data_IF_703202804875
#
_entry.id   IF_703202804875
#
_cell.length_a   1.000
_cell.length_b   1.000
_cell.length_c   1.000
_cell.angle_alpha   90.00
_cell.angle_beta   90.00
_cell.angle_gamma   90.00
#
_symmetry.space_group_name_H-M   'P 1'
#
loop_
_entity.id
_entity.type
_entity.pdbx_description
1 polymer ?
#
# COMPACT_ATOMS: atom_id res chain seq x y z
N UNK A 1 17.44 -11.62 -6.41
CA UNK A 1 17.68 -12.29 -4.94
C UNK A 1 17.20 -13.48 -4.99
N UNK A 2 18.34 -14.65 -4.32
CA UNK A 2 18.29 -16.10 -4.51
C UNK A 2 18.34 -16.54 -3.21
N UNK A 3 17.56 -17.65 -2.38
CA UNK A 3 16.94 -17.88 -1.37
C UNK A 3 18.07 -18.95 -1.46
N UNK A 4 18.43 -19.25 0.28
CA UNK A 4 19.06 -20.76 0.64
C UNK A 4 17.65 -21.50 1.14
N UNK A 5 17.02 -22.04 1.58
CA UNK A 5 15.78 -22.86 2.39
C UNK A 5 16.50 -23.29 3.58
N UNK A 6 15.61 -23.04 4.24
CA UNK A 6 16.29 -23.69 5.68
C UNK A 6 15.14 -24.91 5.84
N UNK A 7 13.84 -24.52 5.80
CA UNK A 7 12.97 -25.57 6.14
C UNK A 7 11.52 -25.42 4.93
N UNK A 8 11.25 -26.30 4.50
CA UNK A 8 9.72 -25.79 3.89
C UNK A 8 8.88 -26.60 4.22
N UNK A 9 7.41 -26.30 4.70
CA UNK A 9 6.27 -27.19 4.84
C UNK A 9 4.96 -26.92 3.73
N UNK A 10 4.44 -28.26 3.46
CA UNK A 10 3.48 -28.19 2.67
C UNK A 10 2.17 -28.68 3.41
N UNK A 11 1.20 -28.16 3.01
CA UNK A 11 -0.41 -28.48 3.80
C UNK A 11 -1.22 -28.28 2.67
N UNK A 12 -1.87 -29.28 2.44
CA UNK A 12 -3.19 -29.39 1.32
C UNK A 12 -4.43 -29.04 2.25
N UNK A 13 -4.90 -28.15 1.87
CA UNK A 13 -6.51 -27.56 2.53
C UNK A 13 -7.49 -28.41 1.66
N UNK A 14 -8.55 -28.80 2.33
CA UNK A 14 -9.53 -29.76 1.72
C UNK A 14 -10.76 -29.03 2.03
N UNK A 15 -11.40 -28.17 1.14
CA UNK A 15 -13.14 -27.92 1.82
C UNK A 15 -14.17 -28.51 1.21
N UNK A 16 -13.71 -29.24 -0.17
CA UNK A 16 -15.11 -30.15 -1.14
C UNK A 16 -15.33 -31.24 -0.07
N UNK A 17 -16.42 -31.82 0.40
CA UNK A 17 -17.53 -33.14 0.57
C UNK A 17 -16.91 -32.53 2.25
N UNK A 18 -17.08 -31.43 2.81
CA UNK A 18 -16.79 -31.48 4.15
C UNK A 18 -17.52 -30.53 5.18
N UNK A 19 -18.20 -30.46 6.60
CA UNK A 19 -19.01 -29.80 6.97
C UNK A 19 -17.95 -28.81 7.66
N UNK A 20 -16.32 -28.99 8.18
CA UNK A 20 -15.35 -27.88 8.06
C UNK A 20 -14.53 -28.27 7.25
N UNK A 21 -13.89 -26.95 7.07
CA UNK A 21 -12.35 -27.20 6.37
C UNK A 21 -11.65 -28.15 6.88
N UNK A 22 -10.76 -28.93 6.20
CA UNK A 22 -9.63 -29.15 7.29
C UNK A 22 -8.09 -29.45 6.40
N UNK A 23 -7.11 -29.19 6.81
CA UNK A 23 -5.89 -29.59 6.62
C UNK A 23 -4.76 -30.82 6.72
N UNK A 24 -4.54 -31.19 5.85
CA UNK A 24 -3.23 -32.51 6.02
C UNK A 24 -2.04 -32.17 5.47
N UNK A 25 -1.00 -32.33 6.30
CA UNK A 25 0.36 -32.13 6.75
C UNK A 25 0.58 -33.25 5.18
N UNK A 26 1.60 -32.41 4.08
CA UNK A 26 2.16 -33.53 2.97
C UNK A 26 3.52 -33.88 3.58
N UNK A 27 4.58 -33.32 3.67
CA UNK A 27 5.83 -33.14 3.82
C UNK A 27 6.52 -32.00 4.22
N UNK A 28 7.91 -31.90 4.96
CA UNK A 28 8.59 -30.35 5.26
C UNK A 28 9.94 -31.28 4.82
N UNK A 29 10.44 -30.51 4.45
CA UNK A 29 11.82 -30.02 3.45
C UNK A 29 12.69 -29.51 4.21
N UNK A 30 13.67 -30.08 4.68
CA UNK A 30 15.04 -29.25 5.02
C UNK A 30 15.87 -28.78 3.90
N UNK A 31 16.87 -28.22 4.15
CA UNK A 31 17.78 -27.55 3.17
C UNK A 31 18.65 -28.36 2.12
N UNK A 32 18.89 -29.88 2.60
CA UNK A 32 19.27 -30.79 1.15
C UNK A 32 18.25 -31.84 0.80
N UNK A 33 17.17 -32.13 1.37
CA UNK A 33 15.92 -32.07 0.43
C UNK A 33 15.11 -31.24 -0.18
N UNK A 34 15.59 -30.08 0.39
CA UNK A 34 14.56 -28.86 -1.02
C UNK A 34 15.80 -28.80 -2.25
N UNK A 35 17.35 -28.59 -1.76
CA UNK A 35 17.62 -28.50 -3.35
C UNK A 35 17.85 -29.59 -4.50
N UNK A 36 17.25 -31.30 -3.93
CA UNK A 36 17.46 -32.07 -4.61
C UNK A 36 15.65 -32.19 -5.19
N UNK A 37 15.00 -31.31 -4.96
CA UNK A 37 13.77 -31.45 -5.03
C UNK A 37 12.89 -30.76 -6.45
N UNK A 38 12.06 -31.49 -7.02
CA UNK A 38 11.73 -30.96 -8.14
C UNK A 38 10.84 -29.58 -8.38
N UNK A 39 10.76 -29.32 -7.04
CA UNK A 39 10.00 -28.00 -6.92
C UNK A 39 11.16 -26.73 -6.62
N UNK A 40 12.08 -27.16 -6.69
CA UNK A 40 13.02 -25.96 -6.21
C UNK A 40 12.94 -24.99 -7.50
N UNK A 41 12.75 -25.12 -9.02
CA UNK A 41 12.83 -24.23 -9.90
C UNK A 41 11.51 -23.31 -9.85
N UNK A 42 10.73 -23.71 -9.58
CA UNK A 42 9.49 -23.04 -9.33
C UNK A 42 9.25 -22.53 -8.37
N UNK A 43 9.58 -22.72 -7.08
CA UNK A 43 9.41 -21.69 -5.92
C UNK A 43 10.60 -20.80 -5.90
N UNK A 44 11.56 -20.95 -6.26
CA UNK A 44 12.80 -20.18 -6.23
C UNK A 44 12.36 -19.01 -7.13
N UNK A 45 11.60 -18.64 -8.54
CA UNK A 45 11.03 -18.24 -8.96
C UNK A 45 9.81 -17.39 -8.02
N UNK A 46 9.12 -18.15 -7.28
CA UNK A 46 8.10 -17.84 -6.84
C UNK A 46 8.56 -16.81 -5.59
N UNK A 47 9.48 -16.79 -5.18
CA UNK A 47 9.69 -16.16 -4.03
C UNK A 47 10.63 -15.07 -4.20
N UNK A 48 11.20 -14.99 -5.75
CA UNK A 48 12.15 -14.20 -6.14
C UNK A 48 10.86 -13.12 -6.38
N UNK A 49 9.76 -13.02 -7.09
CA UNK A 49 8.31 -12.06 -7.48
C UNK A 49 7.87 -11.89 -6.14
N UNK A 50 7.73 -12.91 -5.35
CA UNK A 50 7.07 -12.22 -4.14
C UNK A 50 7.80 -10.79 -3.09
N UNK A 51 9.10 -11.11 -3.40
CA UNK A 51 10.21 -10.38 -2.95
C UNK A 51 9.88 -8.62 -3.66
N UNK A 52 10.32 -9.24 -5.12
CA UNK A 52 10.49 -7.81 -5.85
C UNK A 52 8.68 -7.33 -5.87
N UNK A 53 7.82 -7.64 -5.42
CA UNK A 53 7.02 -7.13 -5.56
C UNK A 53 6.53 -5.75 -5.01
N UNK A 54 6.00 -4.49 -5.88
CA UNK A 54 6.45 -3.54 -5.36
C UNK A 54 4.99 -3.44 -4.33
N UNK A 55 5.33 -2.50 -3.13
CA UNK A 55 4.78 -2.03 -2.39
C UNK A 55 4.78 -1.08 -1.69
N UNK A 56 3.27 0.07 -1.67
CA UNK A 56 3.43 1.36 -1.38
C UNK A 56 3.11 1.53 0.58
N UNK A 57 3.89 2.17 1.11
CA UNK A 57 3.95 2.54 2.49
C UNK A 57 2.63 3.14 2.56
N UNK A 58 2.10 4.22 2.09
CA UNK A 58 0.68 4.82 1.83
C UNK A 58 0.12 4.29 0.48
N UNK A 59 -0.82 3.27 0.10
CA UNK A 59 -1.30 3.30 -1.21
C UNK A 59 -2.66 4.29 -1.48
N UNK A 60 -2.62 4.51 -2.48
CA UNK A 60 -3.60 5.48 -3.39
C UNK A 60 -4.81 5.69 -3.16
N UNK A 61 -5.00 3.91 -3.00
CA UNK A 61 -6.42 3.38 -2.48
C UNK A 61 -6.29 2.23 -0.85
N UNK A 62 -7.29 1.84 -0.76
CA UNK A 62 -7.44 0.80 0.67
C UNK A 62 -7.72 -0.25 -0.15
N UNK A 63 -7.91 -0.15 -1.37
CA UNK A 63 -8.04 -1.73 -1.92
C UNK A 63 -6.77 -1.61 -3.07
N UNK A 64 -5.92 -2.07 -2.73
CA UNK A 64 -4.13 -1.94 -2.89
C UNK A 64 -4.13 -4.31 -2.80
N UNK A 65 -3.96 -4.35 -4.35
CA UNK A 65 -3.50 -6.50 -3.82
C UNK A 65 -1.98 -6.49 -2.89
N UNK A 66 -1.48 -5.50 -2.94
CA UNK A 66 -0.16 -5.66 -1.99
C UNK A 66 -0.06 -4.76 -0.73
N UNK A 67 0.01 -4.55 0.82
CA UNK A 67 0.36 -3.82 1.70
C UNK A 67 0.94 -4.40 2.48
N UNK A 68 1.18 -3.42 3.20
CA UNK A 68 2.29 -3.37 4.61
C UNK A 68 1.23 -3.46 5.72
N UNK A 69 1.47 -4.74 6.46
CA UNK A 69 1.19 -5.02 7.99
C UNK A 69 2.10 -4.60 8.75
N UNK A 70 1.91 -3.94 10.00
CA UNK A 70 2.79 -3.53 11.09
C UNK A 70 2.11 -4.38 12.22
N UNK A 71 2.74 -4.85 13.04
CA UNK A 71 2.27 -5.37 14.24
C UNK A 71 2.34 -4.51 15.14
N UNK A 72 0.65 -4.60 15.43
CA UNK A 72 0.23 -3.88 16.82
C UNK A 72 1.00 -3.44 18.45
N UNK A 73 1.08 -2.42 18.78
CA UNK A 73 2.37 -2.45 20.24
C UNK A 73 1.66 -2.18 21.01
N UNK A 74 2.00 -3.14 22.26
CA UNK A 74 0.76 -1.78 23.21
C UNK A 74 1.66 -0.89 24.22
N UNK A 75 1.03 0.16 24.13
CA UNK A 75 1.78 1.42 25.20
C UNK A 75 2.48 0.71 26.43
N UNK A 76 4.30 1.22 25.93
CA UNK A 76 4.99 0.98 26.68
C UNK A 76 5.87 -0.45 26.46
N UNK A 77 5.02 -1.73 25.93
CA UNK A 77 5.81 -2.64 25.92
C UNK A 77 6.70 -2.87 24.57
N UNK A 78 7.08 -4.19 24.04
CA UNK A 78 7.78 -3.97 23.09
C UNK A 78 6.82 -5.00 21.69
N UNK A 79 7.47 -5.53 20.83
CA UNK A 79 7.27 -6.06 19.70
C UNK A 79 6.64 -7.77 20.03
N UNK A 80 7.47 -8.22 21.06
CA UNK A 80 7.07 -9.04 22.01
C UNK A 80 6.07 -9.90 22.82
N UNK A 81 4.93 -8.04 22.98
CA UNK A 81 3.92 -8.40 23.62
C UNK A 81 2.87 -8.75 21.96
N UNK A 82 3.00 -9.22 21.04
CA UNK A 82 2.58 -9.10 19.73
C UNK A 82 2.42 -10.73 19.66
N UNK A 83 0.61 -10.97 19.51
CA UNK A 83 1.01 -12.66 19.45
C UNK A 83 1.37 -13.44 18.14
N UNK A 84 0.64 -12.74 17.12
CA UNK A 84 1.22 -12.85 15.55
C UNK A 84 2.71 -12.71 15.53
N UNK A 85 3.07 -11.80 15.72
CA UNK A 85 4.58 -11.47 15.51
C UNK A 85 5.72 -12.48 16.52
N UNK A 86 5.01 -13.11 17.78
CA UNK A 86 5.92 -14.61 18.35
C UNK A 86 5.23 -15.41 17.85
N UNK A 87 4.21 -15.57 16.89
CA UNK A 87 4.28 -16.56 16.19
C UNK A 87 5.01 -16.47 15.25
N UNK A 88 5.49 -15.62 14.10
CA UNK A 88 6.35 -15.54 12.85
C UNK A 88 7.86 -16.02 13.45
N UNK A 89 8.09 -14.98 14.08
CA UNK A 89 9.58 -15.25 14.76
C UNK A 89 10.12 -16.65 15.51
N UNK A 90 9.10 -17.26 16.34
CA UNK A 90 9.38 -18.67 16.34
C UNK A 90 9.43 -19.28 15.34
N UNK A 91 8.76 -19.50 14.50
CA UNK A 91 8.73 -19.94 13.36
C UNK A 91 9.87 -19.79 11.84
N UNK A 92 10.37 -18.67 12.00
CA UNK A 92 11.42 -17.73 11.46
C UNK A 92 12.62 -18.62 12.18
N UNK A 93 12.46 -19.05 12.88
CA UNK A 93 14.20 -19.74 14.08
C UNK A 93 13.64 -21.00 14.51
N UNK A 94 12.67 -21.57 13.77
CA UNK A 94 13.05 -22.74 14.28
C UNK A 94 14.20 -23.81 14.13
N UNK A 95 14.59 -24.67 14.84
CA UNK A 95 16.33 -25.22 14.87
C UNK A 95 16.08 -26.29 13.92
N UNK A 96 14.87 -27.03 13.85
CA UNK A 96 14.67 -28.18 13.40
C UNK A 96 13.03 -28.84 12.46
N UNK A 97 13.29 -29.76 11.78
CA UNK A 97 12.36 -30.08 10.93
C UNK A 97 10.63 -29.98 11.34
N UNK A 98 10.88 -30.79 12.67
CA UNK A 98 9.95 -31.20 13.67
C UNK A 98 8.76 -29.97 14.51
N UNK A 99 9.78 -28.51 14.69
CA UNK A 99 9.56 -27.43 15.28
C UNK A 99 8.96 -26.99 14.47
N UNK A 100 9.53 -26.45 12.94
CA UNK A 100 9.28 -25.93 12.00
C UNK A 100 7.67 -26.47 11.66
N UNK A 101 7.81 -28.00 11.15
CA UNK A 101 6.47 -28.13 11.11
C UNK A 101 5.12 -27.99 12.10
N UNK A 102 5.47 -28.08 13.49
CA UNK A 102 4.36 -28.09 14.58
C UNK A 102 4.17 -26.43 14.58
N UNK A 103 5.14 -25.32 14.59
CA UNK A 103 4.88 -24.27 14.13
C UNK A 103 4.12 -23.84 13.40
N UNK A 104 4.38 -24.68 12.23
CA UNK A 104 3.55 -23.97 10.71
C UNK A 104 2.52 -24.64 10.79
N UNK A 105 1.56 -25.02 12.04
CA UNK A 105 0.34 -26.01 11.64
C UNK A 105 -0.45 -24.83 12.58
N UNK A 106 0.31 -23.91 13.03
CA UNK A 106 -0.44 -23.16 13.87
C UNK A 106 -1.07 -22.26 12.89
N UNK A 107 -0.54 -21.77 11.63
CA UNK A 107 -0.99 -20.52 10.77
C UNK A 107 -2.15 -21.58 9.87
N UNK A 108 -1.96 -22.69 9.63
CA UNK A 108 -2.70 -24.04 8.78
C UNK A 108 -4.30 -23.70 9.85
N UNK A 109 -3.84 -23.88 11.12
CA UNK A 109 -5.20 -24.09 11.80
C UNK A 109 -5.96 -22.70 11.43
N UNK A 110 -5.10 -21.07 12.24
CA UNK A 110 -5.73 -19.64 11.61
C UNK A 110 -6.31 -19.65 10.80
N UNK A 111 -5.59 -20.01 9.30
CA UNK A 111 -6.19 -19.79 8.40
C UNK A 111 -7.33 -20.54 7.88
N UNK A 112 -7.75 -21.96 8.47
CA UNK A 112 -8.98 -22.82 8.41
C UNK A 112 -10.27 -21.88 9.29
N UNK A 113 -9.90 -21.00 10.68
CA UNK A 113 -10.83 -20.18 11.14
C UNK A 113 -11.95 -19.40 10.25
N UNK A 114 -10.69 -18.52 8.94
CA UNK A 114 -11.35 -17.25 8.68
C UNK A 114 -12.34 -17.80 7.66
N UNK A 115 -13.02 -16.66 7.39
CA UNK A 115 -14.47 -16.20 6.70
C UNK A 115 -14.49 -17.17 5.67
N UNK A 116 -13.07 -17.42 4.52
CA UNK A 116 -13.34 -17.19 3.60
C UNK A 116 -12.04 -18.37 3.11
N UNK A 117 -12.28 -19.21 3.96
CA UNK A 117 -11.33 -20.43 3.17
C UNK A 117 -11.36 -20.85 2.32
N UNK A 118 -10.30 -21.19 1.50
CA UNK A 118 -10.83 -21.98 0.36
C UNK A 118 -10.14 -23.11 0.23
N UNK A 119 -9.65 -24.59 -0.66
CA UNK A 119 -9.17 -25.85 -0.40
C UNK A 119 -8.16 -25.17 -1.99
N UNK A 120 -6.94 -25.52 -1.66
CA UNK A 120 -5.71 -25.22 -2.17
C UNK A 120 -4.27 -26.25 -1.50
N UNK A 121 -3.42 -25.53 -1.49
CA UNK A 121 -1.97 -25.69 -0.87
C UNK A 121 -1.43 -24.48 -0.18
N UNK A 122 -1.27 -24.80 1.08
CA UNK A 122 -0.41 -23.67 2.23
C UNK A 122 0.77 -23.58 2.18
N UNK A 123 1.99 -23.74 1.70
CA UNK A 123 2.97 -23.32 1.75
C UNK A 123 3.95 -22.29 2.88
N UNK A 124 4.72 -23.02 3.75
CA UNK A 124 5.53 -22.32 4.63
C UNK A 124 6.82 -22.80 4.32
N UNK A 125 8.11 -21.32 4.19
CA UNK A 125 9.29 -21.80 3.72
C UNK A 125 9.83 -20.73 5.05
N UNK A 126 10.85 -21.29 5.66
CA UNK A 126 12.14 -20.59 6.34
C UNK A 126 13.04 -20.29 4.94
N UNK A 127 13.88 -18.89 4.75
CA UNK A 127 15.03 -18.93 4.09
C UNK A 127 15.80 -17.92 4.58
N UNK A 128 17.14 -17.95 3.96
CA UNK A 128 18.17 -17.19 4.13
C UNK A 128 18.30 -16.48 2.75
N UNK A 129 18.62 -15.20 2.20
CA UNK A 129 19.34 -14.92 1.67
C UNK A 129 20.81 -14.96 0.85
N UNK A 130 20.92 -15.40 -0.11
CA UNK A 130 22.34 -16.31 -0.65
C UNK A 130 23.50 -14.72 -0.77
N UNK A 131 23.06 -13.80 -1.05
CA UNK A 131 23.68 -12.24 -0.82
C UNK A 131 22.83 -10.92 0.28
N UNK A 132 24.08 -10.45 0.66
CA UNK A 132 23.45 -8.74 1.15
C UNK A 132 23.87 -9.46 2.82
N UNK A 133 22.74 -9.95 3.57
CA UNK A 133 22.97 -10.09 4.78
C UNK A 133 22.40 -11.72 5.36
N UNK A 134 22.65 -11.85 6.16
CA UNK A 134 22.54 -13.53 6.79
C UNK A 134 20.93 -13.84 7.92
N UNK A 135 20.67 -12.37 7.45
CA UNK A 135 18.88 -12.88 8.32
C UNK A 135 18.03 -13.32 7.74
N UNK A 136 16.90 -14.71 8.49
CA UNK A 136 16.23 -15.24 7.51
C UNK A 136 14.56 -14.94 7.61
N UNK A 137 13.91 -14.94 6.53
CA UNK A 137 12.74 -14.74 6.81
C UNK A 137 11.98 -16.05 6.04
N UNK A 138 10.64 -15.58 6.42
CA UNK A 138 9.03 -16.46 6.23
C UNK A 138 8.51 -16.07 5.63
N UNK A 139 8.50 -17.23 4.47
CA UNK A 139 7.19 -17.18 3.20
C UNK A 139 5.98 -18.12 3.48
N UNK A 140 4.57 -16.98 3.64
CA UNK A 140 4.09 -17.93 3.86
C UNK A 140 3.08 -18.00 2.23
N UNK A 141 2.89 -18.87 1.87
CA UNK A 141 1.79 -18.82 0.40
C UNK A 141 0.60 -19.80 0.34
N UNK A 142 -0.28 -19.25 0.16
CA UNK A 142 -1.07 -19.77 -0.24
C UNK A 142 -1.91 -20.15 -1.70
N UNK A 143 -2.18 -21.34 -2.25
CA UNK A 143 -2.35 -21.66 -3.65
C UNK A 143 -3.55 -22.28 -4.12
N UNK A 144 -4.33 -21.76 -4.93
CA UNK A 144 -5.11 -22.51 -5.10
C UNK A 144 -5.21 -24.01 -6.20
N UNK A 145 -6.02 -25.00 -5.96
CA UNK A 145 -5.85 -25.57 -7.03
C UNK A 145 -6.36 -25.33 -8.17
N UNK A 146 -6.18 -25.85 -9.25
CA UNK A 146 -6.96 -26.01 -10.49
C UNK A 146 -6.92 -27.14 -11.49
N UNK A 147 -8.47 -27.28 -11.49
CA UNK A 147 -8.12 -29.12 -12.31
C UNK A 147 -8.36 -29.01 -13.58
N UNK A 148 -7.82 -30.97 -13.89
CA UNK A 148 -7.67 -30.99 -15.12
C UNK A 148 -6.81 -30.10 -16.12
N UNK A 149 -5.80 -30.53 -15.68
CA UNK A 149 -4.70 -29.12 -16.14
C UNK A 149 -3.76 -30.16 -17.04
N UNK A 150 -3.49 -30.41 -18.02
CA UNK A 150 -3.06 -31.18 -19.11
C UNK A 150 -1.01 -30.42 -18.93
N UNK A 151 -0.10 -30.78 -18.69
CA UNK A 151 1.23 -31.23 -18.77
C UNK A 151 1.74 -31.39 -19.44
N UNK A 152 2.67 -30.58 -20.24
CA UNK A 152 3.70 -31.61 -21.37
C UNK A 152 4.81 -31.61 -20.44
N UNK A 153 4.66 -33.40 -20.30
CA UNK A 153 5.91 -33.82 -19.60
C UNK A 153 7.47 -33.73 -20.16
N UNK A 154 7.62 -34.85 -21.52
CA UNK A 154 8.77 -34.64 -22.07
C UNK A 154 8.41 -35.21 -23.78
N UNK A 155 9.41 -35.02 -24.55
CA UNK A 155 9.26 -35.47 -25.74
C UNK A 155 8.55 -37.05 -26.22
N UNK A 156 9.02 -37.72 -25.61
CA UNK A 156 7.94 -39.44 -25.28
C UNK A 156 6.70 -39.32 -25.09
N UNK A 157 5.95 -38.51 -23.97
CA UNK A 157 5.13 -39.02 -23.24
C UNK A 157 4.30 -37.37 -23.33
N UNK A 158 4.13 -37.00 -24.64
CA UNK A 158 3.53 -35.44 -25.12
C UNK A 158 2.41 -34.47 -24.38
N UNK A 159 1.48 -35.45 -23.47
CA UNK A 159 0.67 -34.96 -22.69
C UNK A 159 0.39 -35.85 -21.15
N UNK A 160 1.02 -35.83 -20.14
CA UNK A 160 0.40 -35.40 -18.88
C UNK A 160 -0.50 -35.44 -17.93
N UNK A 161 -2.06 -36.21 -17.93
CA UNK A 161 -3.07 -35.44 -17.60
C UNK A 161 -3.03 -35.44 -15.71
N UNK A 162 -2.47 -34.10 -15.25
CA UNK A 162 -2.53 -33.92 -13.81
C UNK A 162 -3.77 -33.12 -13.29
N UNK A 163 -4.25 -34.48 -12.32
CA UNK A 163 -6.22 -34.09 -12.19
C UNK A 163 -6.31 -33.00 -10.79
N UNK A 164 -5.02 -32.27 -10.34
CA UNK A 164 -4.96 -31.26 -9.24
C UNK A 164 -3.12 -30.72 -9.81
N UNK A 165 -3.59 -29.51 -10.38
CA UNK A 165 -2.24 -28.68 -10.44
C UNK A 165 -2.14 -27.43 -9.39
N UNK A 166 -1.28 -27.23 -9.15
CA UNK A 166 -0.89 -25.42 -8.04
C UNK A 166 -0.54 -24.16 -9.17
N UNK A 167 -1.90 -23.45 -9.16
CA UNK A 167 -1.79 -22.29 -9.54
C UNK A 167 -1.29 -20.74 -8.91
N UNK A 168 -0.15 -20.29 -9.67
CA UNK A 168 0.57 -19.27 -8.95
C UNK A 168 -0.08 -18.06 -9.79
N UNK A 169 -1.19 -17.85 -10.50
CA UNK A 169 -1.75 -17.05 -10.88
C UNK A 169 -2.81 -15.65 -10.11
N UNK A 170 -2.96 -16.70 -9.11
CA UNK A 170 -3.71 -15.58 -7.88
C UNK A 170 -3.13 -16.11 -6.25
N UNK A 171 -1.73 -16.76 -6.74
CA UNK A 171 -1.16 -16.83 -5.38
C UNK A 171 -1.02 -15.78 -4.55
N UNK A 172 -1.72 -15.74 -3.25
CA UNK A 172 -1.80 -15.19 -2.18
C UNK A 172 -0.18 -14.84 -0.74
N UNK A 173 0.20 -14.46 -0.80
CA UNK A 173 1.34 -14.90 -0.03
C UNK A 173 1.88 -13.83 1.14
N UNK A 174 2.55 -13.71 2.39
CA UNK A 174 2.98 -12.65 3.50
C UNK A 174 4.63 -13.47 2.94
N UNK A 175 5.72 -11.95 3.35
CA UNK A 175 6.78 -11.98 3.34
C UNK A 175 7.23 -11.59 4.88
N UNK A 176 7.82 -12.16 5.88
CA UNK A 176 8.26 -11.69 7.25
C UNK A 176 9.49 -11.99 7.39
N UNK A 177 10.35 -10.54 8.04
CA UNK A 177 10.11 -9.05 7.78
C UNK A 177 10.03 -8.54 6.64
N UNK A 178 9.75 -7.59 6.69
CA UNK A 178 9.96 -7.00 5.81
C UNK A 178 10.66 -6.27 4.68
N UNK A 179 11.25 -6.25 3.82
CA UNK A 179 12.63 -5.93 3.42
C UNK A 179 11.97 -4.82 2.16
N UNK A 180 12.49 -3.81 2.78
CA UNK A 180 12.59 -2.30 2.10
C UNK A 180 13.10 -1.87 0.75
N UNK A 181 14.36 -2.58 1.21
CA UNK A 181 15.55 -2.16 0.20
C UNK A 181 16.30 -3.27 0.41
N UNK A 182 17.41 -3.83 -0.80
CA UNK A 182 18.09 -5.08 -0.49
C UNK A 182 19.02 -4.72 0.44
N UNK A 183 19.07 -5.47 1.38
CA UNK A 183 20.08 -5.09 2.68
C UNK A 183 19.00 -4.65 4.30
N UNK A 184 17.96 -4.30 4.28
CA UNK A 184 17.24 -3.36 4.99
C UNK A 184 15.92 -4.41 5.68
N UNK A 185 15.64 -4.37 6.83
CA UNK A 185 14.56 -4.98 7.56
C UNK A 185 13.90 -4.18 8.45
N UNK A 186 12.41 -4.63 8.01
CA UNK A 186 11.90 -3.70 9.40
C UNK A 186 10.90 -5.16 10.03
N UNK A 187 12.00 -5.62 11.07
CA UNK A 187 11.14 -6.37 12.02
C UNK A 187 9.70 -6.62 12.63
N UNK A 188 9.03 -4.84 12.19
CA UNK A 188 7.98 -4.68 12.97
C UNK A 188 6.68 -4.83 11.85
N UNK A 189 7.03 -5.41 10.52
CA UNK A 189 6.65 -5.25 9.06
C UNK A 189 6.87 -6.06 8.62
N UNK A 190 5.20 -6.77 8.20
CA UNK A 190 5.37 -7.83 7.23
C UNK A 190 4.45 -7.10 5.79
N UNK A 191 4.84 -7.58 4.55
CA UNK A 191 4.70 -7.28 3.46
C UNK A 191 3.30 -8.82 2.98
N UNK A 192 1.90 -8.34 2.44
CA UNK A 192 1.07 -9.06 2.22
C UNK A 192 0.48 -8.92 0.59
N UNK A 193 0.54 -9.79 0.45
CA UNK A 193 0.21 -9.90 -1.42
C UNK A 193 -1.44 -10.28 -1.74
N UNK A 194 -2.20 -10.20 -2.07
CA UNK A 194 -3.48 -10.22 -1.81
C UNK A 194 -4.61 -9.45 -2.82
N UNK A 195 -4.56 -10.38 -3.96
CA UNK A 195 -5.19 -9.88 -4.97
C UNK A 195 -6.43 -9.86 -5.56
N UNK A 196 -7.76 -10.64 -4.00
CA UNK A 196 -8.62 -10.80 -3.79
C UNK A 196 -9.27 -10.23 -3.22
N UNK A 197 -10.34 -10.01 -3.19
CA UNK A 197 -11.78 -9.58 -2.51
C UNK A 197 -11.60 -10.13 -1.08
N UNK A 198 -11.30 -11.59 -1.55
CA UNK A 198 -11.11 -12.42 0.55
C UNK A 198 -9.82 -12.11 1.01
N UNK A 199 -10.51 -11.43 1.98
CA UNK A 199 -9.21 -10.96 3.15
C UNK A 199 -8.75 -11.88 3.36
N UNK A 200 -8.94 -13.02 3.99
CA UNK A 200 -8.46 -13.95 5.15
C UNK A 200 -6.85 -13.86 5.61
N UNK A 201 -5.94 -13.20 4.47
CA UNK A 201 -4.61 -12.82 5.84
C UNK A 201 -4.80 -11.88 6.59
N UNK A 202 -5.67 -10.73 6.11
CA UNK A 202 -6.55 -9.86 7.60
C UNK A 202 -7.18 -10.94 8.71
N UNK A 203 -8.04 -11.11 8.13
CA UNK A 203 -8.35 -11.99 9.01
C UNK A 203 -8.08 -12.90 10.10
N UNK A 204 -6.81 -13.55 9.50
CA UNK A 204 -5.93 -14.35 10.17
C UNK A 204 -4.78 -13.70 10.91
N UNK A 205 -4.67 -12.16 10.46
CA UNK A 205 -3.77 -11.19 11.14
C UNK A 205 -4.51 -10.40 12.29
N UNK A 206 -4.64 -11.07 13.19
CA UNK A 206 -5.33 -10.38 14.19
C UNK A 206 -4.83 -9.04 14.56
N UNK A 207 -4.00 -9.12 15.51
CA UNK A 207 -3.39 -8.19 16.16
C UNK A 207 -1.87 -7.53 15.10
N UNK A 208 -1.79 -7.22 13.63
CA UNK A 208 -1.78 -6.69 12.14
C UNK A 208 -2.36 -5.41 12.01
N UNK A 209 -1.92 -3.81 12.14
CA UNK A 209 -2.56 -2.78 11.34
C UNK A 209 -2.19 -2.71 10.26
N UNK A 210 -2.91 -2.06 9.06
CA UNK A 210 -2.47 -1.75 7.97
C UNK A 210 -2.48 -0.24 7.40
N UNK A 211 -1.15 -0.08 6.85
CA UNK A 211 -1.31 1.81 6.60
C UNK A 211 -2.43 2.47 5.90
N UNK A 212 -2.77 3.52 6.24
CA UNK A 212 -3.63 4.51 5.66
C UNK A 212 -3.59 4.71 4.28
N UNK A 213 -4.78 4.76 3.29
CA UNK A 213 -4.18 5.70 2.24
C UNK A 213 -3.71 6.89 2.22
N UNK A 214 -3.05 7.60 1.16
CA UNK A 214 -2.58 8.85 0.85
C UNK A 214 -3.81 9.48 1.52
N UNK A 215 -5.01 9.34 0.61
CA UNK A 215 -6.43 10.13 0.70
C UNK A 215 -7.25 10.07 2.28
N UNK A 216 -6.52 8.92 2.96
CA UNK A 216 -6.83 9.23 4.43
C UNK A 216 -5.73 9.87 5.31
N UNK A 217 -4.24 9.76 5.01
CA UNK A 217 -3.43 10.40 5.62
C UNK A 217 -3.44 11.72 5.32
N UNK A 218 -3.70 12.63 4.32
CA UNK A 218 -4.50 13.80 4.13
C UNK A 218 -5.40 14.39 4.62
N UNK A 219 -6.55 13.57 4.65
CA UNK A 219 -7.94 13.75 5.17
C UNK A 219 -7.55 13.86 6.67
N UNK A 220 -6.86 12.97 7.55
CA UNK A 220 -6.60 13.18 8.87
C UNK A 220 -5.95 14.41 9.14
N UNK A 221 -4.73 15.21 8.69
CA UNK A 221 -3.69 15.62 8.95
C UNK A 221 -4.57 17.41 8.94
N UNK A 222 -5.31 17.47 7.53
CA UNK A 222 -6.38 18.55 7.34
C UNK A 222 -7.10 18.66 8.30
N UNK A 223 -7.67 17.58 9.24
CA UNK A 223 -8.68 17.86 9.99
C UNK A 223 -8.03 18.21 11.28
N UNK A 224 -6.52 17.40 11.68
CA UNK A 224 -5.94 18.06 12.75
C UNK A 224 -5.54 19.62 12.39
N UNK A 225 -4.88 19.87 11.86
CA UNK A 225 -4.90 21.48 11.52
C UNK A 225 -5.65 22.26 11.68
N UNK A 226 -7.35 21.79 10.78
CA UNK A 226 -8.10 22.65 11.33
C UNK A 226 -8.83 22.85 12.74
N UNK A 227 -8.96 21.31 13.38
CA UNK A 227 -8.99 21.43 14.64
C UNK A 227 -8.06 22.29 16.05
N UNK A 228 -6.90 22.15 15.66
CA UNK A 228 -6.09 22.87 16.30
C UNK A 228 -6.33 24.42 16.10
N UNK A 229 -6.09 25.08 15.04
CA UNK A 229 -6.66 26.42 14.61
C UNK A 229 -8.00 26.87 15.18
N UNK A 230 -9.00 26.06 15.47
CA UNK A 230 -10.28 26.52 15.76
C UNK A 230 -10.29 26.49 17.60
N UNK A 231 -8.63 25.93 18.03
CA UNK A 231 -8.13 25.58 19.01
C UNK A 231 -7.77 26.97 19.45
N UNK A 232 -7.10 27.45 18.78
CA UNK A 232 -6.27 29.16 18.80
C UNK A 232 -7.44 30.33 18.78
N UNK A 233 -8.13 30.44 17.94
CA UNK A 233 -9.15 31.14 17.59
C UNK A 233 -10.53 31.46 18.41
N UNK A 234 -10.87 30.47 18.60
CA UNK A 234 -11.99 30.41 18.87
C UNK A 234 -12.55 29.55 20.69
N UNK A 235 -13.08 30.50 21.45
CA UNK A 235 -13.57 30.13 22.85
C UNK A 235 -13.96 28.62 22.66
N UNK A 236 -13.20 27.78 24.06
CA UNK A 236 -13.79 26.22 23.99
C UNK A 236 -15.41 26.14 24.29
N UNK A 237 -16.32 26.75 24.63
CA UNK A 237 -18.02 26.67 24.83
C UNK A 237 -18.43 27.62 23.87
N UNK A 238 -18.01 28.82 22.98
CA UNK A 238 -18.36 29.47 22.23
C UNK A 238 -19.33 28.19 20.85
N UNK A 239 -20.45 29.35 20.63
CA UNK A 239 -21.38 28.68 19.85
C UNK A 239 -20.33 29.07 18.39
N UNK A 240 -19.90 29.92 18.04
CA UNK A 240 -19.09 29.41 16.52
C UNK A 240 -17.99 28.36 16.53
N UNK A 241 -17.48 27.96 17.30
CA UNK A 241 -16.35 27.11 17.54
C UNK A 241 -16.88 25.55 17.38
N UNK A 242 -18.33 25.61 17.72
CA UNK A 242 -19.48 24.35 18.06
C UNK A 242 -19.60 24.33 16.28
N UNK A 243 -20.52 25.40 15.79
CA UNK A 243 -20.72 25.46 14.62
C UNK A 243 -19.62 24.99 13.62
N UNK A 244 -18.24 25.47 13.67
CA UNK A 244 -17.25 25.31 13.06
C UNK A 244 -16.99 24.23 13.01
N UNK A 245 -16.70 23.35 14.10
CA UNK A 245 -16.72 21.75 14.34
C UNK A 245 -17.55 20.62 13.50
N UNK A 246 -18.60 21.09 13.93
CA UNK A 246 -19.66 20.74 13.01
C UNK A 246 -19.81 20.81 11.26
N UNK A 247 -19.30 21.57 11.13
CA UNK A 247 -19.03 22.04 9.53
C UNK A 247 -17.57 21.18 9.09
N UNK A 248 -17.31 21.18 10.08
CA UNK A 248 -15.56 20.01 9.43
C UNK A 248 -16.00 18.62 9.39
N UNK A 249 -16.82 17.96 10.03
CA UNK A 249 -16.92 16.85 10.15
C UNK A 249 -18.16 16.50 8.93
N UNK A 250 -18.82 17.20 8.41
CA UNK A 250 -19.76 17.47 7.47
C UNK A 250 -19.14 17.56 6.49
N UNK A 251 -17.64 18.47 6.07
CA UNK A 251 -16.88 18.78 4.90
C UNK A 251 -16.39 17.64 4.80
N UNK A 252 -15.83 16.55 5.69
CA UNK A 252 -14.77 15.51 6.09
C UNK A 252 -15.89 14.42 5.20
N UNK A 253 -16.92 14.36 5.26
CA UNK A 253 -17.55 13.31 4.46
C UNK A 253 -18.42 13.52 3.15
N UNK A 254 -17.86 15.38 3.25
CA UNK A 254 -19.04 15.63 1.48
C UNK A 254 -18.44 14.94 0.67
N UNK A 255 -19.26 14.23 -0.13
CA UNK A 255 -18.58 14.10 -1.87
C UNK A 255 -17.71 14.96 -2.87
N UNK A 256 -18.39 16.37 -1.96
CA UNK A 256 -18.45 17.62 -3.14
C UNK A 256 -17.22 18.31 -2.19
N UNK A 257 -16.44 18.50 -2.72
CA UNK A 257 -15.12 19.66 -2.98
C UNK A 257 -14.59 20.70 -3.16
N UNK A 258 -15.15 21.56 -2.27
CA UNK A 258 -15.29 23.31 -2.77
C UNK A 258 -14.34 24.33 -2.15
N UNK A 259 -13.47 24.63 -2.51
CA UNK A 259 -12.80 26.09 -2.12
C UNK A 259 -13.27 26.79 -0.62
N UNK A 260 -13.04 26.60 0.55
CA UNK A 260 -13.51 27.04 1.98
C UNK A 260 -13.34 28.69 2.27
N UNK A 261 -12.19 29.08 1.51
CA UNK A 261 -11.20 30.24 1.80
C UNK A 261 -11.29 30.82 3.61
N UNK A 262 -10.74 29.26 4.19
CA UNK A 262 -11.07 29.71 5.38
C UNK A 262 -9.31 29.71 5.85
N UNK A 263 -8.39 29.09 5.29
CA UNK A 263 -6.94 29.37 6.00
C UNK A 263 -6.36 30.19 5.07
N UNK A 264 -5.13 30.58 5.09
CA UNK A 264 -3.75 31.53 4.98
C UNK A 264 -3.41 30.47 4.23
N UNK A 265 -2.36 31.16 3.30
CA UNK A 265 -1.39 30.32 2.34
C UNK A 265 -0.44 29.79 3.35
N UNK A 266 0.25 30.76 4.45
CA UNK A 266 0.81 30.20 5.26
C UNK A 266 0.56 29.09 6.04
N UNK A 267 -0.54 28.84 6.54
CA UNK A 267 -1.24 27.86 7.63
C UNK A 267 -1.39 26.26 7.01
N UNK A 268 -1.98 26.75 5.49
CA UNK A 268 -2.06 25.52 4.49
C UNK A 268 -0.37 24.79 4.19
N UNK A 269 0.96 25.56 3.96
CA UNK A 269 2.34 25.08 3.45
C UNK A 269 2.43 24.91 4.99
N UNK A 270 2.15 25.02 6.28
CA UNK A 270 2.32 24.56 7.50
C UNK A 270 1.67 22.77 7.61
N UNK A 271 0.88 22.18 7.36
CA UNK A 271 0.10 21.43 7.28
C UNK A 271 0.54 20.57 6.35
N UNK A 272 0.51 20.61 4.77
CA UNK A 272 1.39 20.56 3.82
C UNK A 272 2.64 20.02 4.29
N UNK A 273 3.62 20.68 4.77
CA UNK A 273 5.14 20.59 5.16
C UNK A 273 4.90 18.98 5.98
N UNK A 274 3.97 18.79 7.36
CA UNK A 274 3.74 17.40 7.92
C UNK A 274 3.80 16.25 7.05
N UNK A 275 2.60 16.73 5.92
CA UNK A 275 2.38 15.45 5.09
C UNK A 275 3.48 15.16 4.38
N UNK A 276 4.12 16.48 3.80
CA UNK A 276 4.98 15.91 2.50
C UNK A 276 6.25 15.56 3.35
N UNK A 277 6.49 15.68 4.25
CA UNK A 277 7.38 14.63 5.49
C UNK A 277 7.54 13.36 5.43
N UNK A 278 6.22 13.12 5.74
CA UNK A 278 6.05 11.42 5.71
C UNK A 278 5.94 10.87 4.41
N UNK A 279 5.61 11.48 3.19
CA UNK A 279 5.01 11.49 1.59
C UNK A 279 5.33 12.51 0.75
N UNK A 280 6.80 12.38 0.28
CA UNK A 280 7.25 13.59 -0.56
C UNK A 280 6.73 13.64 -1.87
N UNK A 281 6.21 12.84 -2.24
CA UNK A 281 5.55 12.14 -3.13
C UNK A 281 4.03 12.84 -3.93
N UNK A 282 3.23 13.61 -2.80
CA UNK A 282 2.04 13.76 -2.26
C UNK A 282 1.65 14.31 -3.74
N UNK A 283 0.83 14.47 -4.71
CA UNK A 283 0.25 14.89 -5.86
C UNK A 283 -1.12 16.71 -5.07
N UNK A 284 -0.70 17.37 -5.69
CA UNK A 284 -2.16 18.52 -5.83
C UNK A 284 -2.64 18.61 -6.85
N UNK A 285 -4.06 18.06 -6.98
CA UNK A 285 -4.68 18.08 -7.96
C UNK A 285 -6.33 19.10 -7.25
N UNK A 286 -6.14 19.79 -8.54
CA UNK A 286 -7.13 20.92 -8.42
C UNK A 286 -7.83 20.90 -9.99
N UNK A 287 -9.04 21.52 -9.96
CA UNK A 287 -9.61 21.99 -11.40
C UNK A 287 -9.85 23.48 -11.16
N UNK A 288 -9.51 23.98 -11.95
CA UNK A 288 -9.90 25.87 -12.21
C UNK A 288 -10.73 25.58 -13.51
N UNK A 289 -11.92 25.59 -13.36
CA UNK A 289 -13.15 25.93 -14.38
C UNK A 289 -12.71 24.63 -15.51
N UNK A 290 -12.41 24.65 -16.58
CA UNK A 290 -11.96 23.45 -17.35
C UNK A 290 -10.71 23.22 -17.51
N UNK A 291 -10.06 23.81 -16.61
CA UNK A 291 -8.36 23.07 -16.26
C UNK A 291 -8.10 22.58 -15.34
N UNK A 292 -7.56 21.24 -15.54
CA UNK A 292 -6.91 20.46 -14.65
C UNK A 292 -5.34 20.93 -14.27
N UNK A 293 -5.22 20.66 -13.25
CA UNK A 293 -4.10 21.15 -12.44
C UNK A 293 -3.28 20.24 -11.29
N UNK A 294 -1.64 19.66 -12.21
CA UNK A 294 -1.66 18.89 -11.39
C UNK A 294 -0.24 18.80 -10.94
N UNK A 295 -0.09 19.06 -9.76
CA UNK A 295 1.78 19.55 -9.42
C UNK A 295 2.18 18.76 -8.08
N UNK A 296 2.92 18.69 -7.12
CA UNK A 296 3.40 18.33 -5.97
C UNK A 296 2.73 19.31 -4.94
N UNK A 297 2.31 18.68 -3.69
CA UNK A 297 1.70 19.68 -3.07
C UNK A 297 2.93 20.13 -2.08
N UNK A 298 4.03 19.80 -2.16
CA UNK A 298 5.59 20.65 -1.43
C UNK A 298 5.36 21.76 -2.53
N UNK A 299 5.19 21.96 -3.74
CA UNK A 299 5.35 22.87 -4.60
C UNK A 299 4.28 23.93 -4.43
N UNK A 300 3.18 23.78 -3.22
CA UNK A 300 2.24 25.17 -2.90
C UNK A 300 2.58 26.03 -2.29
N UNK A 301 2.65 27.42 -2.49
CA UNK A 301 3.34 28.35 -1.76
C UNK A 301 4.55 28.91 -1.87
N UNK A 302 5.18 27.92 -2.78
CA UNK A 302 6.47 27.83 -2.94
C UNK A 302 6.67 28.02 -4.90
N UNK A 303 6.54 27.52 -5.44
CA UNK A 303 6.45 27.55 -6.99
C UNK A 303 4.78 27.94 -7.74
N UNK A 304 3.52 26.94 -6.93
CA UNK A 304 2.38 27.50 -7.29
C UNK A 304 1.73 27.98 -6.35
N UNK A 305 1.30 29.35 -6.95
CA UNK A 305 0.81 30.27 -5.95
C UNK A 305 -0.84 30.33 -6.25
N UNK A 306 -2.32 30.41 -5.46
CA UNK A 306 -3.06 31.16 -6.09
C UNK A 306 -4.14 31.72 -5.20
N UNK A 307 -4.58 32.96 -6.09
CA UNK A 307 -4.67 34.14 -5.66
C UNK A 307 -5.99 34.60 -6.16
N UNK A 308 -6.46 35.79 -5.61
CA UNK A 308 -7.97 35.79 -6.24
C UNK A 308 -8.07 37.07 -6.58
N UNK A 309 -8.48 37.80 -8.21
CA UNK A 309 -8.27 38.93 -8.67
C UNK A 309 -9.55 39.39 -8.86
N UNK A 310 -10.66 40.22 -8.77
CA UNK A 310 -11.75 40.44 -8.95
C UNK A 310 -12.79 39.46 -9.27
N UNK A 311 -13.06 38.71 -7.95
CA UNK A 311 -13.72 37.77 -7.69
C UNK A 311 -13.54 36.24 -8.40
N UNK A 312 -12.35 36.58 -9.09
CA UNK A 312 -12.39 35.24 -9.85
C UNK A 312 -10.67 34.82 -9.16
N UNK A 313 -10.33 33.06 -9.47
CA UNK A 313 -9.30 32.54 -9.08
C UNK A 313 -8.14 32.76 -10.57
N UNK A 314 -6.77 32.89 -9.64
CA UNK A 314 -5.91 33.16 -10.36
C UNK A 314 -4.44 31.88 -10.10
N UNK A 315 -4.28 30.94 -10.68
CA UNK A 315 -3.13 30.52 -10.15
C UNK A 315 -1.77 30.64 -11.08
N UNK A 316 -0.69 31.10 -10.50
CA UNK A 316 0.20 31.44 -11.13
C UNK A 316 1.24 30.50 -10.81
N UNK A 317 1.91 30.15 -11.57
CA UNK A 317 3.24 28.61 -11.67
C UNK A 317 4.46 29.03 -11.87
N UNK A 318 5.36 29.07 -10.86
CA UNK A 318 7.07 29.59 -11.50
C UNK A 318 7.85 28.72 -12.04
N UNK A 319 8.24 28.53 -12.96
CA UNK A 319 9.14 27.71 -13.61
C UNK A 319 10.31 28.10 -14.55
N UNK A 320 11.40 27.36 -14.22
CA UNK A 320 12.64 28.04 -15.18
C UNK A 320 12.81 27.41 -16.51
N UNK A 321 12.14 26.49 -17.13
CA UNK A 321 11.74 26.20 -18.35
C UNK A 321 10.29 25.53 -18.66
N UNK A 322 10.09 25.83 -20.25
CA UNK A 322 8.73 25.32 -20.49
C UNK A 322 9.13 24.34 -21.53
N UNK A 323 8.52 22.62 -21.53
CA UNK A 323 8.98 22.17 -21.77
C UNK A 323 7.53 21.47 -22.87
N UNK A 324 7.53 21.15 -24.34
CA UNK A 324 6.02 20.93 -25.10
C UNK A 324 6.55 19.76 -25.42
N UNK A 325 5.38 18.86 -25.49
CA UNK A 325 5.14 17.05 -25.87
C UNK A 325 5.50 17.05 -27.30
N UNK A 326 5.54 16.45 -27.75
CA UNK A 326 5.53 15.51 -29.01
C UNK A 326 4.17 16.26 -29.76
N UNK A 327 4.33 17.65 -30.89
CA UNK A 327 3.48 18.04 -31.67
C UNK A 327 4.30 19.43 -31.70
N UNK A 328 3.37 19.62 -32.38
CA UNK A 328 3.76 21.40 -33.05
C UNK A 328 2.33 22.42 -32.63
N UNK A 329 2.86 23.24 -31.73
CA UNK A 329 1.53 24.59 -31.15
C UNK A 329 2.21 25.55 -31.76
N UNK A 330 1.59 26.39 -31.97
CA UNK A 330 2.18 28.06 -32.50
C UNK A 330 2.70 28.75 -30.90
N UNK A 331 1.60 28.64 -29.56
CA UNK A 331 2.46 29.13 -28.39
C UNK A 331 4.02 28.82 -28.39
N UNK A 332 4.74 27.94 -28.93
CA UNK A 332 6.21 27.56 -28.88
C UNK A 332 6.91 28.83 -29.50
N UNK A 333 6.40 29.46 -30.19
CA UNK A 333 6.81 31.15 -30.98
C UNK A 333 6.33 32.12 -29.83
N UNK A 334 5.51 31.78 -28.78
CA UNK A 334 5.15 33.29 -27.98
C UNK A 334 6.46 33.41 -27.15
N UNK A 335 6.66 35.10 -27.15
CA UNK A 335 7.44 36.02 -26.94
C UNK A 335 6.49 36.34 -25.33
N UNK A 336 6.49 35.67 -24.18
CA UNK A 336 6.00 36.09 -23.02
C UNK A 336 6.43 37.15 -22.63
N UNK A 337 4.66 38.14 -22.15
CA UNK A 337 4.61 39.32 -21.48
C UNK A 337 5.44 39.44 -19.82
N UNK A 338 5.60 40.39 -19.66
CA UNK A 338 5.51 41.16 -18.09
C UNK A 338 4.80 40.45 -17.62
N UNK A 339 4.84 39.71 -16.20
CA UNK A 339 3.89 39.64 -15.48
C UNK A 339 2.74 40.12 -14.71
N UNK A 340 3.46 41.08 -14.33
CA UNK A 340 2.81 42.69 -14.25
C UNK A 340 1.82 43.14 -15.22
N UNK A 341 2.18 43.19 -16.46
CA UNK A 341 1.09 43.53 -17.66
C UNK A 341 0.03 42.53 -17.72
N UNK A 342 0.82 41.27 -17.57
CA UNK A 342 -0.77 40.49 -17.20
C UNK A 342 -1.76 40.81 -16.28
N UNK A 343 -1.31 40.95 -14.86
CA UNK A 343 -2.10 41.44 -13.59
C UNK A 343 -3.20 42.24 -14.64
N UNK A 344 -2.19 43.59 -14.98
CA UNK A 344 -2.92 44.52 -15.53
C UNK A 344 -3.84 44.22 -16.37
N UNK A 345 -3.86 44.01 -17.49
CA UNK A 345 -5.00 43.34 -18.87
C UNK A 345 -6.24 42.88 -17.74
N UNK A 346 -5.66 41.57 -16.90
CA UNK A 346 -6.55 40.86 -16.18
C UNK A 346 -7.62 42.05 -15.02
N UNK A 347 -6.98 42.84 -14.66
CA UNK A 347 -7.88 43.97 -14.20
C UNK A 347 -8.52 44.97 -14.84
N UNK A 348 -7.88 45.17 -15.71
CA UNK A 348 -9.11 45.99 -16.84
C UNK A 348 -10.20 45.29 -17.41
N UNK A 349 -9.96 43.98 -17.62
CA UNK A 349 -10.88 42.88 -18.53
C UNK A 349 -12.30 43.65 -17.50
N UNK A 350 -12.45 44.08 -16.63
CA UNK A 350 -13.47 44.11 -15.60
C UNK A 350 -14.25 45.28 -15.80
N UNK A 351 -14.17 46.31 -17.00
CA UNK A 351 -14.69 47.31 -17.25
C UNK A 351 -15.70 47.02 -18.70
N UNK A 352 -15.68 45.92 -19.43
CA UNK A 352 -16.44 45.68 -20.72
C UNK A 352 -17.26 44.57 -20.65
N UNK A 353 -18.12 44.29 -19.48
CA UNK A 353 -18.99 43.27 -19.48
C UNK A 353 -20.29 44.10 -18.61
N UNK A 354 -19.90 45.16 -18.27
CA UNK A 354 -21.41 45.80 -17.42
C UNK A 354 -21.40 46.88 -18.88
N UNK A 355 -22.32 46.65 -19.35
CA UNK A 355 -22.73 48.00 -20.07
C UNK A 355 -23.79 47.31 -21.39
N UNK A 356 -24.79 46.97 -20.36
CA UNK A 356 -26.07 46.47 -21.42
C UNK A 356 -27.28 47.89 -21.66
#
# INVERSE_FOLDING_TARGET
>A
MEFEIKFLSFFVVETEDKEQPTAKHYQTLDTDEYEESALKDFLDGEFKKIVKRKVDRHPNSEQVPTKLGHFIIEPGHTLDSNPNYNAFNRTRFADNKEDFKAFSEEFVHAYLDTSAVRGGVFVMASAVPRKFFEHRFLFLMKCDFEPKVASISDEKTLIRNVEMAITTKNMKSILYPHMPEEGMIEESELKIHQSSHARYFEDFLKFVEYGESKQELVKNHVIDMVQEHIGEVYEPESEERRQFEEAIEIWADSPKRELQERLTTEQVVEAAAQIVEQEPDIELKMKLDNTNIKGLLADFGETIHLAKINNRYVLVIEAEQILFEKGFSPIEFHKPDDLHRVIDKINKKTYENNTF
#
